data_IF_356114669527
#
_entry.id   IF_356114669527
#
_cell.length_a   1.000
_cell.length_b   1.000
_cell.length_c   1.000
_cell.angle_alpha   90.00
_cell.angle_beta   90.00
_cell.angle_gamma   90.00
#
_symmetry.space_group_name_H-M   'P 1'
#
loop_
_entity.id
_entity.type
_entity.pdbx_description
1 polymer ?
#
# COMPACT_ATOMS: atom_id res chain seq x y z
N UNK A 1 -4.36 17.17 3.50
CA UNK A 1 -5.78 17.39 3.45
C UNK A 1 -6.30 17.38 4.56
N UNK A 2 -7.58 17.82 4.83
CA UNK A 2 -8.26 17.83 5.74
C UNK A 2 -9.79 18.09 5.60
N UNK A 3 -10.14 17.00 6.08
CA UNK A 3 -11.85 17.01 5.55
C UNK A 3 -12.43 17.66 6.99
N UNK A 4 -13.71 18.79 6.43
CA UNK A 4 -14.67 19.22 7.03
C UNK A 4 -15.12 18.59 8.08
N UNK A 5 -15.79 17.07 7.81
CA UNK A 5 -15.89 15.90 8.04
C UNK A 5 -15.33 15.09 9.61
N UNK A 6 -16.19 15.26 10.73
CA UNK A 6 -15.46 14.87 12.07
C UNK A 6 -15.52 13.62 12.02
N UNK A 7 -14.23 13.11 12.29
CA UNK A 7 -14.04 11.52 12.44
C UNK A 7 -14.13 10.90 10.44
N UNK A 8 -13.40 11.75 9.64
CA UNK A 8 -13.42 11.16 8.62
C UNK A 8 -12.49 10.02 8.64
N UNK A 9 -12.60 9.22 7.47
CA UNK A 9 -11.25 8.34 7.40
C UNK A 9 -9.87 9.06 6.76
N UNK A 10 -9.22 8.75 7.54
CA UNK A 10 -7.33 9.39 6.90
C UNK A 10 -7.27 8.57 6.12
N UNK A 11 -6.30 8.61 5.17
CA UNK A 11 -5.09 8.05 4.21
C UNK A 11 -4.15 8.36 4.30
N UNK A 12 -3.52 7.23 4.64
CA UNK A 12 -1.87 7.39 4.62
C UNK A 12 -1.29 6.97 3.20
N UNK A 13 -0.87 7.78 2.49
CA UNK A 13 -0.83 7.01 1.41
C UNK A 13 0.83 7.43 1.07
N UNK A 14 1.93 6.38 0.32
CA UNK A 14 3.18 6.92 0.35
C UNK A 14 3.74 7.31 -0.74
N UNK A 15 5.21 7.50 -1.07
CA UNK A 15 5.33 7.99 -2.39
C UNK A 15 4.56 9.48 -2.74
N UNK A 16 4.37 10.10 -1.38
CA UNK A 16 3.42 11.52 -1.46
C UNK A 16 3.61 12.08 -2.75
N UNK A 17 5.20 12.53 -3.06
CA UNK A 17 5.46 13.43 -3.98
C UNK A 17 5.33 13.06 -5.50
N UNK A 18 4.76 11.88 -5.81
CA UNK A 18 4.87 11.06 -6.77
C UNK A 18 3.21 11.26 -7.07
N UNK A 19 2.35 11.31 -6.13
CA UNK A 19 0.78 11.13 -6.05
C UNK A 19 0.38 12.51 -6.07
N UNK A 20 0.79 13.47 -5.56
CA UNK A 20 0.60 14.65 -4.68
C UNK A 20 -0.26 15.58 -5.54
N UNK A 21 0.25 15.92 -7.00
CA UNK A 21 -0.65 16.47 -7.83
C UNK A 21 -2.36 15.28 -8.04
N UNK A 22 -2.25 14.71 -8.30
CA UNK A 22 -2.92 13.87 -9.02
C UNK A 22 -4.14 13.95 -7.92
N UNK A 23 -3.58 13.62 -6.64
CA UNK A 23 -4.82 14.04 -5.22
C UNK A 23 -5.27 15.23 -5.10
N UNK A 24 -4.14 16.24 -5.25
CA UNK A 24 -5.10 17.44 -5.03
C UNK A 24 -5.64 18.38 -6.13
N UNK A 25 -5.46 17.67 -6.98
CA UNK A 25 -6.60 17.79 -8.14
C UNK A 25 -7.64 17.14 -8.29
N UNK A 26 -7.91 15.74 -7.90
CA UNK A 26 -9.17 15.01 -7.29
C UNK A 26 -9.57 15.33 -6.28
N UNK A 27 -9.18 15.93 -5.14
CA UNK A 27 -9.42 16.57 -3.78
C UNK A 27 -10.34 17.57 -4.01
N UNK A 28 -9.48 18.66 -4.90
CA UNK A 28 -10.30 19.96 -5.43
C UNK A 28 -11.71 19.84 -6.05
N UNK A 29 -11.79 18.81 -7.20
CA UNK A 29 -13.05 18.31 -7.97
C UNK A 29 -14.16 17.65 -7.15
N UNK A 30 -13.65 16.84 -5.65
CA UNK A 30 -14.58 16.21 -5.50
C UNK A 30 -15.17 16.39 -4.05
N UNK A 31 -14.20 17.63 -3.31
CA UNK A 31 -14.29 17.84 -2.33
C UNK A 31 -14.55 16.53 -1.04
N UNK A 32 -13.43 14.97 -1.21
CA UNK A 32 -14.32 14.24 -0.80
C UNK A 32 -13.99 14.15 1.27
N UNK A 33 -14.97 13.55 1.73
CA UNK A 33 -15.35 13.26 3.23
C UNK A 33 -14.30 12.34 3.98
N UNK A 34 -12.80 12.77 3.19
CA UNK A 34 -11.55 11.67 3.56
C UNK A 34 -11.10 12.76 4.28
N UNK A 35 -9.30 12.57 4.89
CA UNK A 35 -8.36 13.07 5.29
C UNK A 35 -7.40 12.34 4.34
N UNK A 36 -6.21 13.11 3.90
CA UNK A 36 -4.85 12.63 3.08
C UNK A 36 -3.82 13.20 4.26
N UNK A 37 -3.09 12.29 4.16
CA UNK A 37 -1.47 12.32 4.69
C UNK A 37 -0.33 11.64 3.70
N UNK A 38 0.43 12.51 2.95
CA UNK A 38 1.24 11.90 1.56
C UNK A 38 2.85 11.92 2.66
N UNK A 39 3.14 10.30 2.62
CA UNK A 39 4.32 10.19 3.06
C UNK A 39 5.60 10.40 1.65
N UNK A 40 6.13 10.80 2.25
CA UNK A 40 7.45 9.88 1.76
C UNK A 40 9.21 9.67 2.44
N UNK A 41 9.57 8.57 1.62
CA UNK A 41 10.93 8.19 2.14
C UNK A 41 11.73 8.65 0.89
N UNK A 42 12.83 8.98 1.69
CA UNK A 42 14.30 9.26 1.27
C UNK A 42 14.77 8.11 0.72
N UNK A 43 14.58 7.04 0.71
CA UNK A 43 15.24 6.02 0.02
C UNK A 43 14.38 4.50 0.18
N UNK A 44 13.16 4.85 -0.58
CA UNK A 44 12.18 3.76 -0.81
C UNK A 44 12.19 2.66 -1.05
N UNK A 45 13.93 2.44 -1.86
CA UNK A 45 13.97 0.59 -2.17
C UNK A 45 14.98 0.20 -0.56
N UNK A 46 14.96 0.88 0.29
CA UNK A 46 15.37 0.50 1.79
C UNK A 46 14.07 0.65 2.74
N UNK A 47 13.76 1.72 2.61
CA UNK A 47 12.27 2.05 3.55
C UNK A 47 11.06 0.70 3.71
N UNK A 48 10.61 0.98 2.22
CA UNK A 48 9.26 -0.09 1.90
C UNK A 48 9.50 -1.46 1.94
N UNK A 49 11.28 -2.01 2.42
CA UNK A 49 11.33 -3.59 1.84
C UNK A 49 11.81 -4.20 3.30
N UNK A 50 11.47 -5.89 3.38
CA UNK A 50 11.08 -5.63 4.75
C UNK A 50 12.35 -6.86 5.54
N UNK A 51 13.38 -7.16 4.58
CA UNK A 51 14.71 -7.35 4.51
C UNK A 51 15.52 -7.30 3.32
N UNK A 52 16.87 -7.12 3.37
CA UNK A 52 17.82 -6.91 2.78
C UNK A 52 17.52 -7.69 1.41
N UNK A 53 17.98 -7.43 0.26
CA UNK A 53 18.12 -7.73 -0.76
C UNK A 53 19.42 -7.37 -1.85
N UNK A 54 20.48 -8.40 -1.54
CA UNK A 54 21.48 -7.86 -2.37
C UNK A 54 21.37 -7.73 -3.90
N UNK A 55 21.88 -6.97 -4.47
CA UNK A 55 22.26 -7.04 -6.24
C UNK A 55 22.23 -8.74 -6.86
N UNK A 56 21.78 -9.31 -8.03
CA UNK A 56 21.89 -10.00 -8.68
C UNK A 56 21.83 -9.73 -9.88
N UNK A 57 21.76 -10.93 -10.34
CA UNK A 57 21.52 -10.56 -12.54
C UNK A 57 20.02 -11.02 -12.51
N UNK A 58 19.08 -11.46 -11.56
CA UNK A 58 17.84 -11.65 -11.40
C UNK A 58 16.93 -10.31 -11.07
N UNK A 59 18.34 -9.78 -9.99
CA UNK A 59 17.37 -8.13 -9.87
C UNK A 59 18.83 -7.34 -9.53
N UNK A 60 19.04 -6.45 -10.11
CA UNK A 60 20.35 -5.99 -9.93
C UNK A 60 20.47 -4.34 -9.33
N UNK A 61 19.56 -4.14 -8.54
CA UNK A 61 19.07 -2.92 -7.56
C UNK A 61 19.38 -3.83 -6.08
N UNK A 62 19.97 -2.85 -5.24
CA UNK A 62 20.02 -3.52 -3.70
C UNK A 62 18.58 -2.91 -3.28
N UNK A 63 18.27 -3.58 -1.85
CA UNK A 63 17.08 -2.77 -1.26
C UNK A 63 17.40 -2.84 0.78
N UNK A 64 17.62 -2.12 1.12
CA UNK A 64 18.40 -2.14 2.40
C UNK A 64 17.21 -3.09 3.11
N UNK A 65 16.10 -3.34 2.93
CA UNK A 65 15.49 -4.38 4.05
C UNK A 65 14.90 -3.05 5.60
N UNK A 66 14.50 -2.12 5.87
CA UNK A 66 14.58 -1.43 6.55
C UNK A 66 12.93 -0.84 6.86
N UNK A 67 11.83 -1.58 6.10
CA UNK A 67 10.51 -1.46 6.61
C UNK A 67 9.89 -1.52 8.08
N UNK A 68 11.07 -1.93 9.22
CA UNK A 68 10.32 -2.21 10.30
C UNK A 68 10.59 -0.64 10.85
N UNK A 69 11.97 0.21 10.71
CA UNK A 69 12.54 1.22 11.11
C UNK A 69 11.33 2.57 10.29
N UNK A 70 10.68 1.87 8.87
CA UNK A 70 10.18 3.19 8.36
C UNK A 70 7.93 3.01 9.32
N UNK A 71 8.01 1.87 9.24
CA UNK A 71 6.73 1.80 10.04
C UNK A 71 6.65 1.84 11.62
N UNK A 72 8.08 2.20 12.24
CA UNK A 72 7.92 2.56 13.72
C UNK A 72 8.32 4.09 13.69
N UNK A 73 8.50 4.97 12.77
CA UNK A 73 8.81 6.08 12.53
C UNK A 73 7.00 6.58 11.94
N UNK A 74 6.15 5.98 11.04
CA UNK A 74 4.94 6.50 10.78
C UNK A 74 4.32 6.25 12.12
N UNK A 75 4.27 5.20 12.99
CA UNK A 75 3.55 4.75 13.90
C UNK A 75 3.85 5.21 15.53
N UNK A 76 5.39 5.80 15.54
CA UNK A 76 5.37 6.70 16.91
C UNK A 76 5.52 8.35 16.42
N UNK A 77 5.30 8.58 15.64
CA UNK A 77 5.99 9.76 14.58
C UNK A 77 4.70 10.90 13.69
N UNK A 78 4.61 10.05 12.93
CA UNK A 78 3.32 10.57 11.95
C UNK A 78 2.31 10.61 12.33
N UNK A 79 1.88 9.40 12.63
CA UNK A 79 0.34 9.46 13.34
C UNK A 79 -0.22 10.49 14.48
N UNK A 80 0.57 9.75 15.24
CA UNK A 80 0.45 10.87 16.89
C UNK A 80 0.73 12.48 16.43
N UNK A 81 1.95 12.68 15.38
CA UNK A 81 1.28 14.18 15.24
C UNK A 81 -0.04 14.45 13.77
N UNK A 82 -0.28 13.45 13.16
CA UNK A 82 -1.77 13.70 12.58
C UNK A 82 -2.78 13.91 13.62
N UNK A 83 -2.43 13.03 14.52
CA UNK A 83 -3.57 13.03 15.54
C UNK A 83 -3.86 14.09 16.27
N UNK A 84 -2.61 14.60 16.97
CA UNK A 84 -2.55 15.98 17.89
C UNK A 84 -3.19 17.81 17.34
N UNK A 85 -1.87 17.48 15.83
CA UNK A 85 -2.34 18.77 15.18
C UNK A 85 -3.34 18.92 14.45
N UNK A 86 -3.83 18.07 13.57
CA UNK A 86 -5.20 17.97 12.91
C UNK A 86 -6.59 17.55 13.67
N UNK A 87 -6.55 17.17 14.83
CA UNK A 87 -7.15 15.79 15.42
C UNK A 87 -7.98 14.75 14.28
N UNK A 88 -7.23 14.03 13.43
CA UNK A 88 -7.57 13.25 12.71
C UNK A 88 -7.86 12.44 13.74
N UNK A 89 -8.44 10.92 13.23
CA UNK A 89 -9.32 10.02 14.46
C UNK A 89 -8.25 8.96 15.13
N UNK A 90 -8.53 8.23 15.72
CA UNK A 90 -7.34 7.30 16.23
C UNK A 90 -7.85 5.91 16.03
N UNK A 91 -9.03 5.52 15.30
CA UNK A 91 -9.59 4.65 15.22
C UNK A 91 -9.29 4.10 13.92
N UNK A 92 -9.03 2.57 14.22
CA UNK A 92 -8.13 1.62 12.98
C UNK A 92 -9.41 1.51 12.16
N UNK A 93 -10.65 1.16 12.10
CA UNK A 93 -11.28 1.01 10.74
C UNK A 93 -11.54 2.39 10.08
N UNK A 94 -11.09 3.52 10.40
CA UNK A 94 -10.81 4.79 10.14
C UNK A 94 -9.47 5.15 9.62
N UNK A 95 -8.52 4.22 9.78
CA UNK A 95 -7.00 4.29 9.08
C UNK A 95 -6.92 3.66 8.12
N UNK A 96 -6.75 4.33 6.71
CA UNK A 96 -5.51 3.32 5.87
C UNK A 96 -4.38 3.36 5.76
N UNK A 97 -3.92 2.63 5.26
CA UNK A 97 -2.38 2.81 4.55
C UNK A 97 -2.54 2.38 3.49
N UNK A 98 -2.00 3.27 2.51
CA UNK A 98 -1.58 2.79 1.07
C UNK A 98 -0.74 3.27 0.01
N UNK A 99 -0.18 2.58 -0.69
CA UNK A 99 0.72 2.84 -2.11
C UNK A 99 0.68 1.82 -2.97
N UNK A 100 2.10 2.00 -4.15
CA UNK A 100 2.21 1.75 -5.20
C UNK A 100 3.06 0.77 -6.04
N UNK A 101 3.26 -0.29 -6.20
CA UNK A 101 4.32 -1.16 -6.44
C UNK A 101 5.18 -1.18 -5.15
N UNK A 102 6.47 -0.71 -4.50
CA UNK A 102 7.13 -1.19 -3.31
C UNK A 102 6.12 -0.79 -2.33
N UNK A 103 5.54 0.89 -2.37
CA UNK A 103 4.34 1.19 -1.43
C UNK A 103 3.29 0.53 -0.78
N UNK A 104 2.73 -0.64 -2.13
CA UNK A 104 1.89 -1.51 -2.14
C UNK A 104 2.22 -2.63 -1.26
N UNK A 105 3.43 -3.01 -1.46
CA UNK A 105 4.38 -3.78 -0.72
C UNK A 105 4.68 -3.50 0.46
N UNK A 106 4.93 -2.36 1.51
CA UNK A 106 4.90 -1.82 2.20
C UNK A 106 3.83 -1.89 2.91
N UNK A 107 2.85 -1.46 2.59
CA UNK A 107 1.60 -1.17 2.83
C UNK A 107 0.90 -3.03 3.51
N UNK A 108 1.08 -3.78 2.25
CA UNK A 108 0.72 -5.58 3.52
C UNK A 108 1.90 -5.80 4.55
N UNK A 109 2.75 -5.29 4.25
CA UNK A 109 3.53 -5.80 5.26
C UNK A 109 3.40 -4.67 7.00
N UNK A 110 2.99 -3.75 6.74
CA UNK A 110 2.25 -2.82 7.63
C UNK A 110 1.26 -3.36 8.55
N UNK A 111 0.06 -4.06 7.34
CA UNK A 111 -1.12 -4.93 8.54
C UNK A 111 -0.62 -5.78 8.97
N UNK A 112 0.47 -6.74 8.47
CA UNK A 112 0.94 -7.77 9.36
C UNK A 112 1.61 -7.67 10.44
N UNK A 113 2.05 -6.53 10.58
CA UNK A 113 2.94 -5.61 11.93
C UNK A 113 1.94 -5.06 12.76
N UNK A 114 1.17 -4.32 12.67
CA UNK A 114 0.84 -3.26 13.62
C UNK A 114 -0.76 -3.92 13.22
N UNK A 115 -2.16 -3.71 14.02
CA UNK A 115 -3.26 -3.26 14.74
C UNK A 115 -4.22 -1.84 14.00
N UNK A 116 -3.24 -0.91 13.50
CA UNK A 116 -3.28 0.40 13.59
C UNK A 116 -4.01 0.95 12.56
N UNK A 117 -4.30 -0.20 11.82
CA UNK A 117 -4.81 0.35 10.07
C UNK A 117 -5.75 -0.20 9.68
N UNK A 118 -6.78 -0.32 9.68
CA UNK A 118 -7.61 -1.18 9.24
C UNK A 118 -8.07 -1.35 7.73
N UNK A 119 -7.65 -0.39 6.98
CA UNK A 119 -7.73 -0.51 5.72
C UNK A 119 -6.58 -0.54 4.65
N UNK A 120 -6.66 -1.52 3.93
CA UNK A 120 -5.18 -1.74 3.16
C UNK A 120 -5.32 -1.19 1.73
N UNK A 121 -4.75 -0.16 1.21
CA UNK A 121 -4.77 0.03 -0.17
C UNK A 121 -3.83 -0.43 -1.31
N UNK A 122 -3.27 -1.97 -1.97
CA UNK A 122 -2.07 -2.24 -1.74
C UNK A 122 -2.17 -2.49 -3.89
N UNK A 123 -1.60 -1.33 -4.28
CA UNK A 123 -1.53 -1.00 -5.90
C UNK A 123 -0.48 -1.47 -6.81
N UNK A 124 -1.00 -2.34 -7.55
CA UNK A 124 0.51 -3.10 -7.95
C UNK A 124 1.69 -3.16 -7.43
N UNK A 125 1.21 -3.90 -6.21
CA UNK A 125 2.50 -4.14 -5.42
C UNK A 125 3.45 -5.75 -5.70
N UNK A 126 4.84 -5.02 -5.58
CA UNK A 126 5.63 -5.55 -5.60
C UNK A 126 6.05 -7.12 -5.06
N UNK A 127 5.07 -8.08 -5.67
CA UNK A 127 4.86 -9.36 -4.72
C UNK A 127 5.72 -10.36 -5.26
N UNK A 128 6.91 -9.96 -6.43
CA UNK A 128 8.04 -10.46 -6.82
C UNK A 128 9.35 -10.57 -5.58
N UNK A 129 8.88 -9.66 -4.76
CA UNK A 129 9.96 -9.45 -3.96
C UNK A 129 10.31 -11.02 -2.96
N UNK A 130 11.40 -11.64 -2.92
CA UNK A 130 11.46 -12.64 -2.88
C UNK A 130 11.09 -13.34 -0.98
N UNK A 131 10.57 -13.97 -1.00
CA UNK A 131 9.97 -14.91 0.47
C UNK A 131 8.49 -13.45 0.67
N UNK A 132 8.24 -12.73 0.36
CA UNK A 132 7.47 -12.06 0.60
C UNK A 132 6.12 -12.60 0.78
N UNK A 133 5.73 -13.16 -0.31
CA UNK A 133 4.38 -14.42 -0.36
C UNK A 133 4.29 -14.96 0.80
N UNK A 134 5.14 -16.04 1.37
CA UNK A 134 5.89 -16.72 2.26
C UNK A 134 5.67 -15.94 3.67
N UNK A 135 6.28 -14.64 3.77
CA UNK A 135 5.66 -14.22 4.72
C UNK A 135 4.20 -13.63 5.45
N UNK A 136 3.58 -13.19 4.08
CA UNK A 136 1.84 -13.17 3.95
C UNK A 136 1.29 -14.18 4.31
N UNK A 137 1.89 -15.30 3.87
CA UNK A 137 0.87 -16.42 4.37
C UNK A 137 0.77 -17.20 5.62
N UNK A 138 2.13 -16.89 6.32
CA UNK A 138 2.40 -16.88 7.79
C UNK A 138 2.16 -16.39 9.06
N UNK A 139 2.14 -15.14 8.71
CA UNK A 139 1.26 -13.84 9.12
C UNK A 139 0.01 -13.15 8.67
N UNK A 140 -0.66 -13.51 9.86
CA UNK A 140 -2.31 -13.19 9.68
C UNK A 140 -2.29 -11.79 9.57
N UNK A 141 -2.98 -10.72 8.94
CA UNK A 141 -3.52 -9.55 9.13
C UNK A 141 -3.85 -8.90 10.99
N UNK A 142 -3.68 -7.98 11.05
CA UNK A 142 -3.69 -7.83 12.77
C UNK A 142 -5.03 -6.92 12.61
N UNK A 143 -5.37 -6.15 12.11
CA UNK A 143 -6.83 -5.10 12.18
C UNK A 143 -8.05 -6.38 12.52
N UNK A 144 -8.83 -6.59 13.11
CA UNK A 144 -9.68 -7.42 13.60
C UNK A 144 -10.63 -7.32 12.25
N UNK A 145 -11.20 -6.44 11.73
CA UNK A 145 -11.92 -6.62 10.60
C UNK A 145 -11.17 -5.67 9.20
N UNK A 146 -10.31 -5.71 8.97
CA UNK A 146 -9.56 -5.62 7.78
C UNK A 146 -10.53 -5.69 6.91
N UNK A 147 -10.09 -4.19 5.94
CA UNK A 147 -10.15 -4.06 4.39
C UNK A 147 -9.48 -4.09 3.43
N UNK A 148 -9.75 -4.62 1.61
CA UNK A 148 -8.13 -4.67 1.31
C UNK A 148 -8.94 -4.55 -0.52
N UNK A 149 -7.99 -3.74 -0.54
CA UNK A 149 -7.67 -3.26 -1.70
C UNK A 149 -7.03 -3.98 -2.35
N UNK A 150 -6.90 -4.48 -3.48
CA UNK A 150 -5.47 -4.82 -4.45
C UNK A 150 -5.77 -4.65 -6.02
N UNK A 151 -4.80 -4.71 -6.66
CA UNK A 151 -5.01 -4.38 -7.62
C UNK A 151 -3.26 -4.68 -8.62
N UNK A 152 -3.53 -5.46 -9.61
CA UNK A 152 -1.96 -5.69 -10.80
C UNK A 152 -2.48 -5.39 -12.39
N UNK A 153 -1.54 -4.79 -12.70
CA UNK A 153 -2.13 -4.78 -14.47
C UNK A 153 -1.62 -6.42 -15.19
N UNK A 154 -2.58 -6.35 -15.92
CA UNK A 154 -2.67 -7.83 -16.94
C UNK A 154 -1.77 -8.34 -17.74
N UNK A 155 -0.22 -7.16 -17.93
CA UNK A 155 0.89 -7.12 -18.69
C UNK A 155 2.35 -6.94 -17.51
N UNK A 156 1.72 -6.51 -16.41
CA UNK A 156 2.99 -6.35 -15.68
C UNK A 156 3.93 -8.07 -15.31
N UNK A 157 5.55 -7.75 -15.49
CA UNK A 157 5.82 -8.88 -15.63
C UNK A 157 5.90 -9.85 -16.95
N UNK A 158 5.02 -9.63 -17.90
CA UNK A 158 5.14 -10.96 -18.57
C UNK A 158 6.44 -11.00 -19.35
N UNK A 159 7.12 -10.06 -19.73
CA UNK A 159 8.12 -9.98 -20.68
C UNK A 159 9.44 -9.73 -19.76
N UNK A 160 9.65 -9.56 -18.70
CA UNK A 160 10.46 -9.83 -18.00
C UNK A 160 11.18 -10.87 -17.57
N UNK A 161 12.88 -10.43 -17.64
CA UNK A 161 13.37 -11.70 -17.54
C UNK A 161 14.74 -12.06 -16.30
N UNK A 162 13.55 -10.92 -15.55
CA UNK A 162 13.87 -10.63 -13.64
C UNK A 162 13.00 -11.16 -13.05
N UNK A 163 13.28 -11.31 -11.67
CA UNK A 163 12.56 -11.22 -10.32
C UNK A 163 11.24 -10.58 -10.63
N UNK A 164 10.66 -9.85 -11.43
CA UNK A 164 9.36 -8.90 -11.40
C UNK A 164 8.39 -10.04 -12.61
N UNK A 165 8.91 -11.11 -13.02
CA UNK A 165 8.37 -11.99 -13.44
C UNK A 165 7.18 -12.49 -13.29
N UNK A 166 7.41 -12.65 -11.32
CA UNK A 166 6.98 -13.23 -10.38
C UNK A 166 5.48 -12.38 -9.53
N UNK A 167 5.19 -11.12 -10.81
CA UNK A 167 4.35 -10.27 -9.98
C UNK A 167 3.17 -10.23 -10.46
N UNK A 168 2.65 -11.06 -11.20
CA UNK A 168 1.35 -11.62 -11.74
C UNK A 168 1.00 -12.56 -10.72
N UNK A 169 2.09 -13.94 -11.13
CA UNK A 169 1.25 -15.15 -10.38
C UNK A 169 1.40 -14.56 -9.09
N UNK A 170 1.92 -14.29 -8.55
CA UNK A 170 2.28 -13.91 -6.83
C UNK A 170 0.98 -13.20 -6.57
N UNK A 171 0.30 -12.33 -7.33
CA UNK A 171 -0.51 -11.39 -6.90
C UNK A 171 -1.62 -11.91 -6.81
N UNK A 172 -1.90 -12.98 -8.03
CA UNK A 172 -3.28 -13.87 -8.10
C UNK A 172 -3.02 -14.78 -7.03
N UNK A 173 -1.81 -15.89 -6.44
CA UNK A 173 -1.72 -16.39 -5.59
C UNK A 173 -2.29 -15.85 -4.13
N UNK A 174 -1.85 -14.87 -4.10
CA UNK A 174 -2.67 -13.72 -2.94
C UNK A 174 -3.80 -13.46 -3.03
N UNK A 175 -4.12 -12.89 -3.72
CA UNK A 175 -5.55 -13.14 -3.69
C UNK A 175 -6.44 -13.96 -3.81
N UNK A 176 -6.28 -15.42 -3.93
CA UNK A 176 -6.51 -16.75 -3.99
C UNK A 176 -6.81 -16.88 -2.59
N UNK A 177 -5.56 -16.74 -1.56
CA UNK A 177 -5.31 -17.23 -0.66
C UNK A 177 -5.90 -16.07 0.61
N UNK A 178 -6.46 -14.72 0.47
CA UNK A 178 -7.33 -13.67 0.86
C UNK A 178 -8.40 -13.70 1.00
N UNK A 179 -8.68 -13.50 -0.14
CA UNK A 179 -10.00 -13.39 -0.66
C UNK A 179 -10.91 -14.03 0.18
N UNK A 180 -11.16 -15.53 0.60
CA UNK A 180 -11.74 -16.15 1.20
C UNK A 180 -12.04 -15.88 2.74
N UNK A 181 -11.41 -15.20 3.52
CA UNK A 181 -11.11 -14.55 4.64
C UNK A 181 -11.74 -13.32 4.83
N UNK A 182 -12.36 -12.40 3.88
CA UNK A 182 -12.98 -11.14 4.22
C UNK A 182 -14.15 -11.38 4.04
N UNK A 183 -14.86 -10.66 5.05
CA UNK A 183 -16.30 -10.37 4.91
C UNK A 183 -16.79 -9.96 3.28
N UNK A 184 -17.90 -10.13 2.76
CA UNK A 184 -18.57 -9.42 1.70
C UNK A 184 -18.42 -7.94 1.55
N UNK A 185 -17.38 -7.09 0.69
CA UNK A 185 -17.68 -5.82 0.14
C UNK A 185 -16.35 -5.22 1.49
N UNK A 186 -15.37 -5.99 2.11
CA UNK A 186 -14.47 -5.74 2.57
C UNK A 186 -13.03 -6.48 1.77
N UNK A 187 -13.00 -7.27 0.73
CA UNK A 187 -11.94 -7.29 -0.26
C UNK A 187 -12.50 -6.83 -1.89
N UNK A 188 -11.61 -6.32 -2.53
CA UNK A 188 -11.51 -5.82 -3.58
C UNK A 188 -10.26 -6.07 -4.18
N UNK A 189 -10.50 -6.84 -5.94
CA UNK A 189 -9.36 -6.75 -6.14
C UNK A 189 -9.75 -6.52 -7.78
N UNK A 190 -8.23 -5.60 -7.99
CA UNK A 190 -9.11 -5.03 -9.99
C UNK A 190 -7.73 -5.34 -10.66
N UNK A 191 -8.03 -6.28 -11.99
CA UNK A 191 -7.39 -6.64 -12.86
C UNK A 191 -7.28 -5.41 -13.76
N UNK A 192 -6.16 -4.73 -13.97
CA UNK A 192 -6.14 -3.47 -14.60
C UNK A 192 -5.36 -3.50 -15.96
N UNK A 193 -5.45 -2.76 -16.97
CA UNK A 193 -5.51 -2.79 -18.42
C UNK A 193 -3.67 -2.58 -18.21
N UNK A 194 -2.84 -3.55 -19.06
CA UNK A 194 -1.61 -2.57 -19.22
C UNK A 194 -0.33 -3.27 -18.10
N UNK A 195 0.95 -2.64 -18.39
CA UNK A 195 2.18 -3.28 -17.66
C UNK A 195 2.10 -2.42 -16.24
N UNK A 196 3.25 -1.96 -15.64
CA UNK A 196 3.73 -1.79 -14.55
C UNK A 196 3.65 0.06 -14.43
N UNK A 197 4.06 0.70 -15.28
CA UNK A 197 4.17 2.28 -15.61
C UNK A 197 2.93 2.75 -16.35
N UNK A 198 1.52 1.36 -16.64
CA UNK A 198 0.69 2.46 -17.20
C UNK A 198 -0.33 2.65 -15.84
N UNK A 199 -0.97 4.00 -16.21
CA UNK A 199 -1.68 4.73 -15.54
C UNK A 199 -2.15 4.43 -13.64
N UNK A 200 -0.42 4.40 -13.50
CA UNK A 200 -0.13 4.66 -12.24
C UNK A 200 -0.92 5.37 -11.02
N UNK A 201 -1.45 7.28 -11.89
CA UNK A 201 -2.38 7.83 -11.07
C UNK A 201 -3.67 7.42 -11.01
N UNK A 202 -4.41 6.82 -11.79
CA UNK A 202 -5.85 6.57 -12.51
C UNK A 202 -5.69 4.80 -11.23
N UNK A 203 -4.70 4.29 -11.24
CA UNK A 203 -4.86 2.80 -10.47
C UNK A 203 -4.79 3.36 -8.82
N UNK A 204 -4.12 4.39 -8.90
CA UNK A 204 -4.36 4.99 -7.19
C UNK A 204 -5.44 5.54 -6.74
N UNK A 205 -5.69 6.59 -7.80
CA UNK A 205 -7.61 7.02 -7.58
C UNK A 205 -8.51 6.21 -6.90
N UNK A 206 -8.13 4.68 -8.09
CA UNK A 206 -9.55 3.69 -7.66
C UNK A 206 -9.37 3.20 -6.64
N UNK A 207 -7.81 3.02 -5.80
CA UNK A 207 -8.05 2.63 -4.32
C UNK A 207 -8.69 3.66 -3.78
N UNK A 208 -8.22 4.89 -3.70
CA UNK A 208 -9.03 5.61 -3.03
C UNK A 208 -10.90 5.80 -2.90
N UNK A 209 -11.39 5.86 -4.34
CA UNK A 209 -12.80 5.85 -4.62
C UNK A 209 -13.41 4.34 -3.60
N UNK A 210 -12.86 3.86 -3.90
CA UNK A 210 -13.29 2.19 -2.96
C UNK A 210 -13.48 2.52 -1.71
#
# INVERSE_FOLDING_TARGET
YRSNVRSATTIYFLDGEQFKETFCNWIIEHKPALNFVLIDSKNRADDYTPWPLSASEAMPKVFGGKAAEHLAFITTKVIPFCESEYGFTSRTEKRAIGGYSLGGLFSLYVEVNTDLFGIVLSCSSSLWYPDFLAYLKEHPFKAPHPKLYMSVGDEEGLTATNLTNHQIPNTMMLKDLLEPKFQPGDFKFTLEEGNHGNNISGRALRAIEW
#
